data_IF_174007688526
#
_entry.id   IF_174007688526
#
_cell.length_a   1.000
_cell.length_b   1.000
_cell.length_c   1.000
_cell.angle_alpha   90.00
_cell.angle_beta   90.00
_cell.angle_gamma   90.00
#
_symmetry.space_group_name_H-M   'P 1'
#
loop_
_entity.id
_entity.type
_entity.pdbx_description
1 polymer ?
#
# COMPACT_ATOMS: atom_id res chain seq x y z
N UNK A 1 11.05 3.57 -19.73
CA UNK A 1 10.92 4.09 -18.17
C UNK A 1 9.62 3.90 -17.10
N UNK A 2 9.60 3.57 -16.38
CA UNK A 2 8.32 3.44 -15.78
C UNK A 2 7.30 4.82 -15.56
N UNK A 3 6.77 5.04 -15.35
CA UNK A 3 5.68 6.33 -15.18
C UNK A 3 5.08 6.44 -13.84
N UNK A 4 5.06 7.36 -12.88
CA UNK A 4 3.93 7.22 -12.17
C UNK A 4 2.91 8.37 -12.75
N UNK A 5 1.54 7.39 -12.51
CA UNK A 5 0.11 8.63 -13.25
C UNK A 5 -0.48 8.49 -11.84
N UNK A 6 -1.87 9.47 -11.79
CA UNK A 6 -2.68 9.71 -10.75
C UNK A 6 -3.84 8.68 -11.42
N UNK A 7 -4.62 8.14 -10.50
CA UNK A 7 -6.30 7.08 -10.96
C UNK A 7 -7.21 8.60 -11.14
N UNK A 8 -7.22 9.67 -10.59
CA UNK A 8 -7.64 10.82 -10.55
C UNK A 8 -7.71 11.11 -12.55
N UNK A 9 -6.69 11.17 -13.35
CA UNK A 9 -7.03 11.69 -14.73
C UNK A 9 -7.25 10.41 -15.31
N UNK A 10 -7.45 9.36 -15.02
CA UNK A 10 -8.69 8.31 -15.45
C UNK A 10 -10.04 8.10 -15.68
N UNK A 11 -10.64 7.66 -16.49
CA UNK A 11 -12.11 7.38 -16.47
C UNK A 11 -12.10 6.15 -16.07
N UNK A 12 -11.09 5.22 -15.13
CA UNK A 12 -11.52 4.21 -14.46
C UNK A 12 -11.54 4.53 -12.69
N UNK A 13 -12.02 3.44 -12.32
CA UNK A 13 -12.06 3.98 -10.85
C UNK A 13 -10.93 3.22 -10.27
N UNK A 14 -10.05 3.97 -9.20
CA UNK A 14 -8.78 2.47 -8.57
C UNK A 14 -9.86 1.71 -7.65
N UNK A 15 -8.78 0.89 -7.87
CA UNK A 15 -9.05 -0.45 -7.15
C UNK A 15 -9.48 -0.43 -5.40
N UNK A 16 -9.03 0.65 -4.80
CA UNK A 16 -8.99 1.12 -3.77
C UNK A 16 -9.72 2.47 -3.41
N UNK A 17 -10.51 2.94 -2.91
CA UNK A 17 -10.54 4.41 -2.48
C UNK A 17 -9.30 5.27 -2.08
N UNK A 18 -8.60 4.62 -1.01
CA UNK A 18 -6.95 5.48 -0.83
C UNK A 18 -6.14 5.68 -1.77
N UNK A 19 -6.07 4.20 -3.02
CA UNK A 19 -4.88 4.49 -4.02
C UNK A 19 -5.10 5.92 -4.51
N UNK A 20 -4.40 6.81 -4.55
CA UNK A 20 -4.47 7.86 -5.46
C UNK A 20 -3.77 7.68 -7.20
N UNK A 21 -2.88 7.02 -7.10
CA UNK A 21 -1.55 7.10 -7.88
C UNK A 21 -1.80 5.36 -8.31
N UNK A 22 -0.57 5.08 -9.47
CA UNK A 22 -0.54 4.14 -10.26
C UNK A 22 1.31 3.97 -10.90
N UNK A 23 1.36 3.34 -11.09
CA UNK A 23 2.86 3.20 -12.34
C UNK A 23 2.37 2.25 -13.62
N UNK A 24 3.08 2.71 -14.75
CA UNK A 24 3.09 1.96 -15.71
C UNK A 24 3.99 2.69 -16.63
N UNK A 25 4.19 1.00 -17.31
CA UNK A 25 5.45 1.08 -18.50
C UNK A 25 5.48 2.04 -19.25
N UNK A 26 6.46 2.36 -19.92
CA UNK A 26 6.84 2.75 -21.59
C UNK A 26 6.03 1.56 -23.14
N UNK A 27 6.34 2.36 -24.17
CA UNK A 27 6.23 1.62 -24.85
C UNK A 27 7.41 0.45 -25.54
N UNK A 28 8.22 0.85 -24.45
CA UNK A 28 9.64 -0.18 -24.39
C UNK A 28 9.36 -1.38 -23.05
N UNK A 29 9.76 -2.41 -23.85
CA UNK A 29 9.78 -3.38 -22.77
C UNK A 29 11.18 -3.19 -22.09
N UNK A 30 10.08 -2.92 -20.21
CA UNK A 30 11.25 -1.85 -19.29
C UNK A 30 10.65 -3.09 -18.07
N UNK A 31 11.40 -3.16 -16.97
CA UNK A 31 11.23 -3.82 -15.60
C UNK A 31 11.29 -2.83 -14.14
N UNK A 32 10.59 -2.88 -13.31
CA UNK A 32 11.23 -2.63 -12.10
C UNK A 32 11.43 -3.42 -11.09
N UNK A 33 12.14 -3.50 -10.20
CA UNK A 33 13.08 -4.82 -9.26
C UNK A 33 12.67 -4.16 -7.82
N UNK A 34 11.98 -4.61 -6.98
CA UNK A 34 12.41 -4.67 -5.21
C UNK A 34 13.22 -4.74 -4.84
N UNK A 35 13.71 -3.82 -3.79
CA UNK A 35 15.07 -4.34 -2.82
C UNK A 35 15.17 -6.13 -3.00
N UNK A 36 16.41 -6.89 -2.46
CA UNK A 36 16.18 -8.00 -1.78
C UNK A 36 15.90 -8.17 -0.40
N UNK A 37 14.91 -8.82 -0.45
CA UNK A 37 14.38 -9.35 1.11
C UNK A 37 14.50 -11.36 1.13
N UNK A 38 14.46 -11.22 2.56
CA UNK A 38 13.58 -13.29 2.38
C UNK A 38 12.88 -13.21 1.89
N UNK A 39 12.41 -14.63 1.28
CA UNK A 39 11.10 -14.98 0.83
C UNK A 39 11.08 -16.15 1.42
N UNK A 40 9.80 -16.58 1.63
CA UNK A 40 9.43 -17.80 2.19
C UNK A 40 8.71 -18.80 0.69
N UNK A 41 9.40 -19.98 0.79
CA UNK A 41 8.49 -20.90 -0.56
C UNK A 41 7.40 -21.15 0.15
N UNK A 42 6.09 -21.61 -1.14
CA UNK A 42 4.78 -22.01 -0.49
C UNK A 42 4.04 -20.48 -0.16
N UNK A 43 4.57 -19.42 -0.20
CA UNK A 43 4.21 -18.20 -0.20
C UNK A 43 3.63 -17.54 -1.72
N UNK A 44 3.37 -16.09 -1.84
CA UNK A 44 2.60 -15.90 -3.09
C UNK A 44 3.26 -14.61 -3.07
N UNK A 45 3.30 -13.80 -4.39
CA UNK A 45 3.31 -12.25 -4.76
C UNK A 45 1.96 -12.02 -5.43
N UNK A 46 1.02 -11.03 -5.05
CA UNK A 46 -0.03 -10.82 -5.47
C UNK A 46 0.44 -9.14 -6.14
N UNK A 47 -0.13 -8.99 -7.33
CA UNK A 47 0.05 -8.08 -8.06
C UNK A 47 -1.67 -7.05 -8.47
N UNK A 48 -1.97 -5.96 -7.81
CA UNK A 48 -3.06 -4.99 -8.53
C UNK A 48 -2.77 -4.61 -9.56
N UNK A 49 -3.40 -5.11 -11.01
CA UNK A 49 -3.40 -4.32 -11.99
C UNK A 49 -4.79 -4.00 -12.79
N UNK A 50 -4.07 -3.29 -13.71
CA UNK A 50 -5.34 -3.06 -14.69
C UNK A 50 -5.10 -2.81 -16.24
N UNK A 51 -5.44 -3.80 -17.00
CA UNK A 51 -4.83 -4.74 -18.38
C UNK A 51 -5.67 -4.66 -19.83
N UNK A 52 -5.44 -3.33 -20.57
CA UNK A 52 -6.11 -3.47 -21.68
C UNK A 52 -5.25 -3.34 -22.69
N UNK A 53 -5.58 -4.58 -23.34
CA UNK A 53 -4.21 -5.00 -24.73
C UNK A 53 -4.97 -4.48 -25.47
N UNK A 54 -4.15 -3.41 -26.98
CA UNK A 54 -4.31 -3.14 -28.15
C UNK A 54 -3.65 -3.75 -29.24
N UNK A 55 -2.10 -4.11 -28.71
CA UNK A 55 -1.41 -4.76 -29.61
C UNK A 55 -0.63 -5.81 -29.14
N UNK A 56 -0.14 -7.00 -30.11
CA UNK A 56 0.35 -7.76 -29.40
C UNK A 56 1.90 -7.89 -28.65
N UNK A 57 2.43 -6.22 -28.71
CA UNK A 57 3.49 -6.35 -28.07
C UNK A 57 3.24 -5.80 -26.38
N UNK A 58 1.97 -5.62 -26.23
CA UNK A 58 1.35 -5.50 -24.78
C UNK A 58 1.73 -6.56 -24.12
N UNK A 59 2.52 -6.59 -22.56
CA UNK A 59 2.66 -7.44 -22.29
C UNK A 59 3.00 -6.95 -20.29
N UNK A 60 2.97 -8.01 -19.64
CA UNK A 60 2.68 -7.57 -18.00
C UNK A 60 2.69 -8.93 -17.20
N UNK A 61 3.74 -9.30 -16.90
CA UNK A 61 4.55 -10.13 -16.19
C UNK A 61 5.20 -10.25 -15.17
N UNK A 62 4.94 -10.76 -14.10
CA UNK A 62 6.23 -11.15 -12.80
C UNK A 62 7.00 -11.76 -12.64
N UNK A 63 8.55 -12.00 -12.12
CA UNK A 63 9.65 -13.04 -11.92
C UNK A 63 9.75 -12.78 -10.39
N UNK A 64 9.74 -14.07 -9.80
CA UNK A 64 10.74 -13.99 -8.40
C UNK A 64 11.97 -14.92 -8.76
N UNK A 65 12.87 -13.97 -8.31
CA UNK A 65 14.36 -14.18 -8.52
C UNK A 65 14.86 -14.84 -7.10
N UNK A 66 15.53 -15.46 -7.08
CA UNK A 66 16.82 -16.08 -6.25
C UNK A 66 18.25 -15.21 -6.17
N UNK A 67 18.46 -14.45 -5.12
CA UNK A 67 19.71 -13.98 -5.16
C UNK A 67 21.11 -14.91 -4.84
N UNK A 68 21.98 -14.67 -5.59
CA UNK A 68 22.70 -15.69 -5.61
C UNK A 68 23.89 -15.20 -5.62
N UNK A 69 24.60 -15.67 -4.20
CA UNK A 69 26.20 -14.57 -4.14
C UNK A 69 27.55 -14.62 -4.92
N UNK A 70 27.85 -14.10 -5.89
CA UNK A 70 28.85 -14.61 -6.55
C UNK A 70 28.56 -15.69 -7.96
N UNK A 71 27.28 -15.67 -8.09
CA UNK A 71 26.38 -16.53 -9.16
C UNK A 71 25.37 -15.58 -10.23
N UNK A 72 24.82 -16.27 -11.03
CA UNK A 72 23.85 -15.75 -11.60
C UNK A 72 22.70 -15.71 -11.06
N UNK A 73 21.55 -15.03 -10.73
CA UNK A 73 20.21 -15.19 -9.85
C UNK A 73 19.44 -16.49 -10.64
N UNK A 74 18.62 -16.99 -9.92
CA UNK A 74 18.00 -17.88 -10.51
C UNK A 74 17.06 -17.51 -10.58
N UNK A 75 15.89 -18.08 -11.59
CA UNK A 75 14.35 -17.58 -12.04
C UNK A 75 13.51 -18.80 -11.08
N UNK A 76 13.06 -18.42 -9.95
CA UNK A 76 12.26 -19.35 -9.03
C UNK A 76 10.97 -19.65 -9.27
N UNK A 77 10.50 -18.66 -10.57
CA UNK A 77 8.80 -18.47 -10.66
C UNK A 77 8.84 -17.60 -11.25
N UNK A 78 7.76 -17.64 -13.08
CA UNK A 78 7.57 -16.07 -13.42
C UNK A 78 5.87 -16.57 -13.88
N UNK A 79 4.94 -15.43 -13.86
CA UNK A 79 3.58 -15.45 -14.47
C UNK A 79 3.37 -14.35 -14.89
N UNK A 80 2.16 -14.65 -16.01
CA UNK A 80 1.77 -13.33 -16.81
C UNK A 80 0.25 -13.42 -16.61
N UNK A 81 0.08 -11.81 -16.65
CA UNK A 81 -1.48 -11.41 -16.92
C UNK A 81 -2.15 -12.44 -18.24
N UNK A 82 -2.65 -12.91 -18.58
CA UNK A 82 -3.85 -13.63 -19.28
C UNK A 82 -4.55 -12.97 -20.28
N UNK A 83 -5.14 -12.51 -19.01
CA UNK A 83 -6.50 -11.44 -19.46
C UNK A 83 -6.63 -10.14 -20.14
N UNK A 84 -6.63 -9.79 -21.04
CA UNK A 84 -6.89 -8.07 -21.17
C UNK A 84 -8.27 -7.85 -20.74
N UNK A 85 -8.76 -7.31 -19.60
CA UNK A 85 -9.70 -6.80 -19.39
C UNK A 85 -9.96 -5.67 -19.10
N UNK A 86 -11.30 -4.74 -19.14
CA UNK A 86 -10.88 -3.41 -19.06
C UNK A 86 -11.60 -3.50 -17.45
N UNK A 87 -10.80 -3.99 -16.06
CA UNK A 87 -10.58 -4.29 -14.71
C UNK A 87 -9.66 -4.53 -14.23
N UNK A 88 -10.15 -4.21 -12.95
CA UNK A 88 -8.66 -4.45 -12.08
C UNK A 88 -8.62 -5.93 -11.74
N UNK A 89 -7.56 -6.22 -11.78
CA UNK A 89 -7.36 -7.60 -11.56
C UNK A 89 -5.91 -7.75 -10.19
N UNK A 90 -6.09 -9.09 -9.97
CA UNK A 90 -4.98 -9.48 -9.08
C UNK A 90 -4.65 -10.41 -9.83
N UNK A 91 -2.90 -10.66 -9.95
CA UNK A 91 -1.83 -12.08 -10.62
C UNK A 91 -1.60 -12.04 -9.33
N UNK A 92 -2.09 -13.40 -8.73
CA UNK A 92 -1.43 -14.46 -7.89
C UNK A 92 -0.17 -14.75 -8.21
N UNK A 93 1.05 -14.58 -7.94
CA UNK A 93 2.25 -15.36 -8.64
C UNK A 93 2.89 -16.07 -6.73
N UNK A 94 2.51 -17.81 -7.32
CA UNK A 94 2.82 -18.49 -6.43
C UNK A 94 4.61 -18.58 -6.05
N UNK A 95 5.00 -19.12 -5.11
CA UNK A 95 6.42 -19.48 -4.98
C UNK A 95 6.13 -20.77 -4.53
N UNK A 96 6.81 -21.79 -5.45
CA UNK A 96 7.38 -23.39 -5.54
C UNK A 96 8.32 -23.50 -4.40
N UNK A 97 7.51 -24.55 -3.73
CA UNK A 97 8.55 -25.24 -2.73
C UNK A 97 7.76 -25.69 -1.52
N UNK A 98 8.80 -26.16 -0.32
CA UNK A 98 7.92 -26.21 0.88
C UNK A 98 7.81 -24.87 1.69
N UNK A 99 6.94 -24.36 2.50
CA UNK A 99 6.67 -23.23 4.12
C UNK A 99 7.86 -23.40 4.68
N UNK A 100 9.13 -24.43 4.75
CA UNK A 100 10.29 -24.41 5.59
C UNK A 100 11.26 -23.81 4.61
N UNK A 101 11.86 -23.68 3.31
CA UNK A 101 12.03 -23.05 2.79
C UNK A 101 12.75 -21.55 2.47
N UNK A 102 13.74 -21.20 2.85
CA UNK A 102 13.90 -19.80 2.45
C UNK A 102 15.14 -19.38 1.62
N UNK A 103 14.94 -18.22 0.98
CA UNK A 103 16.11 -17.79 0.38
C UNK A 103 15.88 -16.24 0.12
N UNK A 104 17.07 -15.77 0.27
CA UNK A 104 17.45 -14.27 -0.40
C UNK A 104 17.01 -14.02 -1.67
N UNK A 105 15.66 -13.14 -2.03
CA UNK A 105 15.40 -13.42 -3.66
C UNK A 105 14.66 -11.75 -3.93
N UNK A 106 14.42 -11.24 -4.96
CA UNK A 106 13.81 -9.85 -5.25
C UNK A 106 12.44 -10.23 -6.60
N UNK A 107 11.60 -9.57 -6.32
CA UNK A 107 10.36 -9.75 -7.69
C UNK A 107 10.63 -8.40 -8.48
N UNK A 108 10.84 -9.01 -9.92
CA UNK A 108 10.79 -8.52 -10.89
C UNK A 108 9.69 -8.43 -11.50
N UNK A 109 9.13 -6.92 -12.07
CA UNK A 109 8.21 -6.75 -12.23
C UNK A 109 8.10 -6.17 -14.23
N UNK A 110 7.91 -6.97 -15.38
CA UNK A 110 8.18 -6.42 -16.33
C UNK A 110 7.19 -5.95 -16.88
N UNK A 111 6.69 -4.87 -18.21
CA UNK A 111 6.21 -4.16 -18.94
C UNK A 111 6.54 -3.75 -20.19
N UNK A 112 5.45 -3.62 -20.39
CA UNK A 112 5.23 -2.64 -22.01
C UNK A 112 3.81 -2.56 -22.20
N UNK A 113 3.43 -1.08 -23.04
CA UNK A 113 2.44 -0.61 -23.36
C UNK A 113 2.44 -0.19 -24.65
N UNK A 114 1.81 -0.52 -25.65
CA UNK A 114 1.64 0.72 -26.69
C UNK A 114 0.60 2.05 -26.58
N UNK A 115 1.25 2.94 -27.05
CA UNK A 115 0.57 4.46 -27.06
C UNK A 115 -0.82 4.56 -26.50
N UNK A 116 -1.93 3.43 -27.24
CA UNK A 116 -3.32 3.52 -26.92
C UNK A 116 -3.71 1.78 -25.98
N UNK A 117 -2.50 1.75 -25.31
CA UNK A 117 -2.81 0.30 -24.10
C UNK A 117 -2.45 1.22 -23.26
N UNK A 118 -3.45 0.18 -22.15
CA UNK A 118 -3.07 0.99 -20.69
C UNK A 118 -2.72 -0.48 -20.04
N UNK A 119 -1.21 -0.30 -19.40
CA UNK A 119 -0.96 -1.68 -18.21
C UNK A 119 -0.56 -0.47 -17.50
N UNK A 120 -1.37 -0.72 -15.92
CA UNK A 120 -1.08 -0.11 -14.50
C UNK A 120 -0.98 -1.40 -13.80
N UNK A 121 -0.39 -0.99 -12.63
CA UNK A 121 -0.16 -1.51 -11.37
C UNK A 121 -0.47 -0.52 -10.13
N UNK A 122 -1.23 -0.49 -9.30
CA UNK A 122 -1.63 0.05 -8.39
C UNK A 122 -0.95 -0.68 -7.26
N UNK A 123 -0.66 -2.08 -6.78
CA UNK A 123 -0.04 -1.89 -5.62
C UNK A 123 0.36 -3.74 -6.04
N UNK A 124 1.88 -4.13 -4.88
CA UNK A 124 1.57 -5.21 -5.08
C UNK A 124 2.58 -5.59 -3.35
N UNK A 125 1.65 -6.87 -3.17
CA UNK A 125 2.32 -7.60 -1.53
C UNK A 125 3.05 -8.64 -1.68
N UNK A 126 4.21 -9.36 -0.95
CA UNK A 126 4.00 -10.49 -0.75
C UNK A 126 3.70 -10.92 0.68
N UNK A 127 3.03 -12.35 0.30
CA UNK A 127 2.11 -13.04 1.30
C UNK A 127 3.43 -14.35 1.78
N UNK A 128 3.68 -14.36 2.83
CA UNK A 128 4.42 -15.49 3.37
C UNK A 128 3.27 -16.64 3.83
N UNK A 129 3.87 -18.22 3.47
CA UNK A 129 3.00 -19.03 3.75
C UNK A 129 2.71 -18.98 5.12
N UNK A 130 2.68 -18.36 6.04
CA UNK A 130 2.24 -18.82 7.54
C UNK A 130 1.67 -17.36 8.21
N UNK A 131 1.93 -16.75 6.86
CA UNK A 131 0.92 -15.04 7.27
C UNK A 131 -0.72 -15.25 6.81
N UNK A 132 -1.17 -14.91 8.25
CA UNK A 132 -2.95 -14.08 7.98
C UNK A 132 -2.87 -13.82 7.44
N UNK A 133 -3.68 -13.76 6.08
CA UNK A 133 -4.07 -12.64 4.56
C UNK A 133 -4.32 -11.74 5.02
N UNK A 134 -5.07 -11.69 6.32
CA UNK A 134 -6.48 -10.63 6.56
C UNK A 134 -4.79 -9.62 7.54
N UNK A 135 -3.54 -10.19 7.69
CA UNK A 135 -2.83 -9.20 8.83
C UNK A 135 -1.82 -8.80 7.98
N UNK A 136 -2.19 -8.98 6.72
CA UNK A 136 -0.98 -8.49 5.68
C UNK A 136 -2.01 -7.44 4.66
N UNK A 137 -2.53 -6.24 5.33
CA UNK A 137 -3.63 -4.97 4.71
C UNK A 137 -2.41 -4.39 3.47
N UNK A 138 -3.04 -4.26 2.36
CA UNK A 138 -2.44 -3.18 1.67
C UNK A 138 -3.14 -2.18 1.71
N UNK A 139 -4.09 -1.14 1.88
CA UNK A 139 -4.56 -0.22 2.22
C UNK A 139 -5.20 -0.46 3.62
N UNK A 140 -4.65 0.47 4.80
CA UNK A 140 -4.95 0.47 6.17
C UNK A 140 -6.01 1.23 6.36
N UNK A 141 -7.33 0.97 6.61
CA UNK A 141 -8.45 2.35 6.66
C UNK A 141 -8.04 3.15 7.76
N UNK A 142 -8.06 4.25 7.56
CA UNK A 142 -7.63 5.41 8.44
C UNK A 142 -9.11 4.96 9.43
N UNK A 143 -8.71 4.19 10.82
CA UNK A 143 -10.51 4.68 11.30
C UNK A 143 -10.14 6.43 12.15
N UNK A 144 -11.18 6.77 11.81
CA UNK A 144 -10.89 8.20 12.02
C UNK A 144 -12.01 7.99 13.14
N UNK A 145 -11.47 7.87 14.72
CA UNK A 145 -12.55 8.07 15.74
C UNK A 145 -12.79 9.21 15.98
N UNK A 146 -13.99 9.26 15.37
CA UNK A 146 -15.02 10.55 15.75
C UNK A 146 -15.51 10.51 16.95
N UNK A 147 -14.76 11.54 18.08
CA UNK A 147 -14.96 11.65 19.04
C UNK A 147 -16.57 12.50 19.12
N UNK A 148 -17.80 11.90 19.22
CA UNK A 148 -19.59 12.36 19.39
C UNK A 148 -18.72 12.95 20.45
N UNK A 149 -19.22 14.62 20.69
CA UNK A 149 -19.46 14.78 22.01
C UNK A 149 -20.75 15.16 22.30
N UNK A 150 -21.41 14.27 23.01
CA UNK A 150 -22.88 14.25 22.96
C UNK A 150 -22.94 15.65 24.19
N UNK A 151 -23.42 16.29 23.19
CA UNK A 151 -23.69 17.95 24.08
C UNK A 151 -25.53 17.40 25.03
N UNK A 152 -24.89 17.20 26.05
CA UNK A 152 -26.16 17.13 27.17
C UNK A 152 -27.18 18.63 27.45
N UNK A 153 -27.80 18.70 26.57
CA UNK A 153 -28.90 19.46 26.77
C UNK A 153 -29.38 19.54 28.24
N UNK A 154 -29.00 19.95 29.30
CA UNK A 154 -29.81 20.05 30.57
C UNK A 154 -30.79 20.48 30.42
N UNK A 155 -32.56 20.14 30.43
CA UNK A 155 -33.74 21.22 30.25
C UNK A 155 -33.47 21.58 32.08
N UNK A 156 -33.10 23.07 32.41
CA UNK A 156 -33.60 23.61 33.48
C UNK A 156 -35.38 23.73 33.82
N UNK A 157 -35.80 22.81 34.98
CA UNK A 157 -36.91 23.05 35.44
C UNK A 157 -37.06 23.54 36.38
N UNK A 158 -38.12 24.96 36.71
CA UNK A 158 -37.58 26.21 37.19
C UNK A 158 -39.12 25.32 38.41
N UNK A 159 -37.85 25.59 39.49
CA UNK A 159 -38.58 25.10 41.18
C UNK A 159 -38.72 26.21 41.82
N UNK A 160 -39.37 27.55 41.96
CA UNK A 160 -39.72 28.47 43.02
C UNK A 160 -40.21 28.12 44.25
N UNK A 161 -38.78 28.50 44.62
CA UNK A 161 -39.03 28.37 46.53
C UNK A 161 -38.31 30.45 47.20
N UNK A 162 -39.47 30.63 47.83
CA UNK A 162 -39.09 32.27 48.82
C UNK A 162 -38.04 31.46 49.89
N UNK A 163 -37.72 32.50 49.60
CA UNK A 163 -37.13 33.10 51.34
C UNK A 163 -35.28 33.01 52.20
N UNK A 164 -34.36 33.52 52.04
CA UNK A 164 -33.98 34.09 53.52
C UNK A 164 -31.92 34.04 53.11
N UNK A 165 -31.87 35.44 53.12
CA UNK A 165 -30.30 35.28 53.87
C UNK A 165 -29.11 34.77 54.39
N UNK A 166 -28.31 34.66 53.84
CA UNK A 166 -26.79 34.56 54.47
C UNK A 166 -25.64 34.79 53.37
N UNK A 167 -24.90 36.05 52.80
CA UNK A 167 -23.63 35.91 52.39
C UNK A 167 -22.12 35.53 52.85
N UNK A 168 -22.20 34.17 51.55
CA UNK A 168 -20.82 33.54 51.97
C UNK A 168 -19.64 33.65 50.61
N UNK A 169 -18.87 34.66 50.67
CA UNK A 169 -17.87 34.61 49.62
C UNK A 169 -17.49 33.02 49.30
N UNK A 170 -17.27 32.98 48.45
CA UNK A 170 -15.99 31.08 48.36
C UNK A 170 -15.22 31.36 46.48
N UNK A 171 -14.06 31.73 47.26
CA UNK A 171 -13.00 31.96 45.54
C UNK A 171 -12.98 30.45 44.97
N UNK A 172 -13.39 30.49 44.03
CA UNK A 172 -12.68 29.23 43.18
C UNK A 172 -11.20 29.39 42.50
N UNK A 173 -10.17 28.67 42.68
CA UNK A 173 -9.25 28.60 42.35
C UNK A 173 -8.70 27.57 40.66
N UNK A 174 -8.22 28.04 40.06
CA UNK A 174 -8.15 27.77 38.32
C UNK A 174 -7.05 26.54 38.76
N UNK A 175 -7.59 25.23 38.93
CA UNK A 175 -6.37 24.19 38.46
C UNK A 175 -6.15 23.80 37.07
N UNK A 176 -5.00 24.24 36.40
CA UNK A 176 -4.50 24.18 35.51
C UNK A 176 -3.67 22.69 35.12
N UNK A 177 -4.70 21.61 34.59
CA UNK A 177 -4.20 20.49 34.70
C UNK A 177 -3.26 20.26 33.16
N UNK A 178 -1.69 19.89 33.01
CA UNK A 178 -1.11 19.71 31.58
C UNK A 178 -1.45 18.19 31.43
N UNK A 179 -1.93 18.13 30.35
CA UNK A 179 -2.24 17.02 29.53
C UNK A 179 -0.89 16.65 28.55
N UNK A 180 -0.43 15.33 29.07
CA UNK A 180 0.54 14.59 28.78
C UNK A 180 0.60 14.02 27.31
N UNK A 181 0.61 14.27 26.29
CA UNK A 181 0.65 13.50 24.49
C UNK A 181 0.81 12.40 24.39
N UNK A 182 0.07 12.05 24.42
CA UNK A 182 1.06 10.26 24.24
C UNK A 182 1.64 10.11 22.79
N UNK A 183 2.42 10.09 23.28
CA UNK A 183 3.36 9.77 21.18
C UNK A 183 2.72 8.75 20.83
N UNK A 184 2.92 8.90 19.82
CA UNK A 184 2.15 7.78 18.12
C UNK A 184 3.71 7.40 18.41
N UNK A 185 3.54 5.98 18.15
CA UNK A 185 4.71 4.96 17.75
C UNK A 185 4.31 5.06 16.66
N UNK A 186 5.09 5.65 15.54
CA UNK A 186 4.92 5.38 14.02
C UNK A 186 5.95 3.92 13.87
N UNK A 187 4.56 2.79 13.89
CA UNK A 187 5.15 1.57 13.25
C UNK A 187 5.66 1.64 11.44
N UNK A 188 6.18 1.99 10.69
CA UNK A 188 5.98 1.68 9.55
C UNK A 188 6.30 0.07 8.90
N UNK A 189 5.08 -0.19 8.03
CA UNK A 189 5.02 -1.32 7.38
C UNK A 189 6.62 -1.90 6.78
N UNK A 190 6.46 -3.01 6.68
CA UNK A 190 8.42 -2.94 6.29
C UNK A 190 8.08 -3.22 4.41
N UNK A 191 6.92 -3.13 3.90
CA UNK A 191 6.91 -2.53 2.61
C UNK A 191 5.67 -2.80 2.30
N UNK A 192 5.35 -1.69 2.19
CA UNK A 192 4.37 -0.55 1.69
C UNK A 192 4.71 0.21 0.23
N UNK A 193 4.36 0.20 -1.16
CA UNK A 193 5.12 1.65 -1.20
C UNK A 193 4.20 2.57 -1.29
N UNK A 194 4.21 2.92 -0.16
CA UNK A 194 4.09 4.41 0.43
C UNK A 194 4.53 5.82 -1.03
N UNK A 195 3.89 5.80 -1.57
CA UNK A 195 3.69 6.43 -2.54
C UNK A 195 3.68 8.52 -2.35
N UNK A 196 3.08 8.04 -1.01
CA UNK A 196 2.99 9.58 -0.22
C UNK A 196 4.51 10.22 0.58
N UNK A 197 5.20 9.39 0.88
CA UNK A 197 6.62 9.80 1.36
C UNK A 197 7.56 10.58 0.40
N UNK A 198 7.39 11.80 0.12
CA UNK A 198 8.30 12.66 -0.33
C UNK A 198 9.30 11.91 -0.54
N UNK A 199 9.70 12.35 -2.34
CA UNK A 199 10.99 12.08 -2.30
C UNK A 199 12.48 12.14 -2.19
N UNK A 200 12.55 12.61 -1.16
CA UNK A 200 14.03 12.55 -0.56
C UNK A 200 14.73 11.47 0.61
N UNK A 201 13.76 10.34 0.54
CA UNK A 201 15.15 8.74 0.98
C UNK A 201 14.83 7.79 0.67
N UNK A 202 14.07 7.49 -0.49
CA UNK A 202 13.52 6.17 -0.69
C UNK A 202 13.96 5.91 -1.95
N UNK A 203 15.45 5.48 -2.52
CA UNK A 203 16.35 5.35 -3.58
C UNK A 203 15.88 4.39 -4.31
N UNK A 204 15.04 4.28 -4.86
CA UNK A 204 14.15 3.16 -5.71
C UNK A 204 15.46 3.21 -7.21
N UNK A 205 16.43 2.02 -6.59
CA UNK A 205 17.18 1.88 -7.78
C UNK A 205 16.99 1.55 -9.19
N UNK A 206 16.45 2.30 -10.38
CA UNK A 206 16.01 2.08 -11.46
C UNK A 206 17.13 1.35 -12.33
N UNK A 207 17.97 0.47 -12.47
CA UNK A 207 18.75 -0.28 -12.74
C UNK A 207 18.59 -0.42 -14.12
N UNK A 208 18.84 0.42 -14.74
CA UNK A 208 18.81 0.07 -16.57
C UNK A 208 19.77 -0.49 -16.92
N UNK A 209 19.50 -1.66 -17.24
CA UNK A 209 20.44 -2.82 -18.10
C UNK A 209 20.39 -2.66 -19.65
N UNK A 210 21.66 -2.11 -19.77
CA UNK A 210 22.19 -2.26 -20.91
C UNK A 210 23.05 -3.60 -21.50
N UNK A 211 22.77 -3.79 -22.60
CA UNK A 211 22.94 -5.06 -23.29
C UNK A 211 24.48 -5.02 -23.73
N UNK A 212 25.53 -5.82 -23.16
CA UNK A 212 26.74 -6.04 -23.75
C UNK A 212 26.69 -7.24 -24.83
#
# INVERSE_FOLDING_TARGET
>A
MWKIGQHASLNTTAPNPMSTNYISPETTLTCMATYTFTITRAGSVEVNFYFVRQEPTDMFWVEIREYVESARDVLVYADTARLSMSDWQTLRVPIPGSGDQKFEGYVLIWGQAAPNSIVMIDSFRYIAPSLDKDLCVIYEEEISTSTTSTTITSSTTTSTTTTTSTTTTTSTTATTSSATIPSTSKRTPRFSIDLQIKYEESVVLIKKKENQ
#
